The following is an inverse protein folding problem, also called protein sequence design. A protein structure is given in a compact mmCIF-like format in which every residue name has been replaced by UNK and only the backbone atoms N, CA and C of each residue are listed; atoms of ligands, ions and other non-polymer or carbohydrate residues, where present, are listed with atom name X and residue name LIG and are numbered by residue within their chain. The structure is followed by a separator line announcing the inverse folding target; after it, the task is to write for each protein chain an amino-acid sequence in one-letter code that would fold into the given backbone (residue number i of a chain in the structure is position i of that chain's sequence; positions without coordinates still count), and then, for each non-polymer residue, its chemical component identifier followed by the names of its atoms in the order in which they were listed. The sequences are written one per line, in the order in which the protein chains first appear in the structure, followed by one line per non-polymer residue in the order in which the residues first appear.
data_IF_593588139621
#
_entry.id   IF_593588139621
#
_cell.length_a   1.000
_cell.length_b   1.000
_cell.length_c   1.000
_cell.angle_alpha   90.00
_cell.angle_beta   90.00
_cell.angle_gamma   90.00
#
_symmetry.space_group_name_H-M   'P 1'
#
loop_
_entity.id
_entity.type
_entity.pdbx_description
1 polymer ?
#
# COMPACT_ATOMS: atom_id res chain seq x y z
N UNK A 1 5.96 -25.49 43.79
CA UNK A 1 5.96 -24.39 43.23
C UNK A 1 4.79 -23.48 43.69
N UNK A 2 4.61 -22.19 44.79
CA UNK A 2 3.62 -21.74 45.04
C UNK A 2 3.16 -21.24 43.70
N UNK A 3 1.32 -21.29 43.47
CA UNK A 3 0.81 -20.30 42.67
C UNK A 3 1.04 -19.34 42.58
N UNK A 4 1.61 -18.28 43.41
CA UNK A 4 2.17 -17.30 43.36
C UNK A 4 3.20 -16.48 41.84
N UNK A 5 4.39 -17.91 42.27
CA UNK A 5 5.33 -18.04 41.23
C UNK A 5 5.14 -18.34 40.23
N UNK A 6 4.07 -19.33 39.84
CA UNK A 6 3.96 -19.88 38.16
C UNK A 6 3.14 -18.27 37.95
N UNK A 7 2.03 -17.94 38.20
CA UNK A 7 1.66 -16.74 37.98
C UNK A 7 2.85 -15.70 37.81
N UNK A 8 3.34 -15.24 38.09
CA UNK A 8 4.72 -14.21 37.97
C UNK A 8 5.64 -14.55 37.08
N UNK A 9 5.78 -16.31 36.92
CA UNK A 9 6.90 -16.49 35.50
C UNK A 9 5.67 -16.47 34.13
N UNK A 10 4.45 -16.93 34.28
CA UNK A 10 3.55 -16.63 33.61
C UNK A 10 3.38 -15.15 32.80
N UNK A 11 3.27 -14.10 33.54
CA UNK A 11 3.12 -13.07 33.61
C UNK A 11 4.40 -12.23 33.23
N UNK A 12 5.46 -12.75 33.45
CA UNK A 12 7.04 -12.50 32.63
C UNK A 12 7.11 -12.86 31.35
N UNK A 13 6.90 -14.10 31.16
CA UNK A 13 6.74 -15.16 29.59
C UNK A 13 5.98 -13.69 28.64
N UNK A 14 4.56 -13.38 29.09
CA UNK A 14 3.99 -12.63 28.52
C UNK A 14 4.08 -11.71 28.17
N UNK A 15 4.81 -10.70 29.29
CA UNK A 15 5.33 -9.26 29.19
C UNK A 15 6.87 -10.17 27.92
N UNK A 16 8.05 -10.38 28.41
CA UNK A 16 8.68 -10.80 27.04
C UNK A 16 8.35 -10.92 26.00
N UNK A 17 7.07 -11.77 25.68
CA UNK A 17 6.58 -12.17 24.56
C UNK A 17 6.44 -10.72 23.51
N UNK A 18 5.50 -9.75 24.64
CA UNK A 18 4.82 -8.79 24.11
C UNK A 18 5.94 -8.12 23.39
N UNK A 19 6.64 -7.71 24.24
CA UNK A 19 8.56 -7.11 24.18
C UNK A 19 9.01 -8.00 23.24
N UNK A 20 9.34 -8.98 22.97
CA UNK A 20 9.94 -9.57 21.54
C UNK A 20 9.09 -9.35 20.11
N UNK A 21 7.79 -9.17 20.64
CA UNK A 21 6.86 -9.10 18.93
C UNK A 21 6.97 -7.43 18.79
N UNK A 22 7.20 -6.23 19.70
CA UNK A 22 7.68 -5.12 19.53
C UNK A 22 8.47 -4.70 19.07
N UNK A 23 9.97 -5.39 18.85
CA UNK A 23 11.16 -5.08 18.32
C UNK A 23 11.05 -5.59 17.30
N UNK A 24 10.12 -6.63 16.84
CA UNK A 24 10.68 -7.00 15.24
C UNK A 24 8.92 -6.36 14.23
N UNK A 25 8.29 -5.60 15.18
CA UNK A 25 6.99 -4.83 14.44
C UNK A 25 5.96 -6.10 13.76
N UNK A 26 5.81 -7.12 14.93
CA UNK A 26 5.51 -7.99 15.25
C UNK A 26 5.65 -9.03 13.43
N UNK A 27 6.46 -8.62 12.81
CA UNK A 27 6.58 -9.56 11.49
C UNK A 27 7.25 -10.68 12.10
N UNK A 28 7.42 -11.97 11.10
CA UNK A 28 8.05 -13.29 11.00
C UNK A 28 7.58 -13.85 9.67
N UNK A 29 8.14 -14.67 9.32
CA UNK A 29 8.31 -15.53 8.25
C UNK A 29 6.75 -15.99 8.01
N UNK A 30 6.21 -16.77 8.95
CA UNK A 30 4.93 -17.08 9.15
C UNK A 30 3.60 -16.22 9.12
N UNK A 31 4.16 -15.02 9.57
CA UNK A 31 2.92 -13.85 9.77
C UNK A 31 2.62 -13.35 8.09
N UNK A 32 3.24 -13.69 7.08
CA UNK A 32 3.26 -13.45 5.78
C UNK A 32 2.65 -14.28 4.57
N UNK A 33 3.20 -16.06 5.30
CA UNK A 33 2.69 -16.94 4.71
C UNK A 33 1.14 -17.47 4.42
N UNK A 34 1.06 -17.06 3.26
CA UNK A 34 -0.36 -17.45 2.76
C UNK A 34 -0.40 -19.49 2.57
N UNK A 35 -1.52 -19.49 3.31
CA UNK A 35 -2.19 -21.33 3.58
C UNK A 35 -3.68 -21.01 2.55
N UNK A 36 -3.55 -20.22 1.74
CA UNK A 36 -5.31 -20.27 0.55
C UNK A 36 -5.13 -21.12 -0.24
N UNK A 37 -6.08 -21.74 -0.65
CA UNK A 37 -6.39 -22.31 -2.12
C UNK A 37 -6.27 -21.29 -3.25
N UNK A 38 -5.63 -21.29 -4.24
CA UNK A 38 -6.33 -20.77 -5.66
C UNK A 38 -7.41 -20.04 -5.90
N UNK A 39 -7.06 -18.76 -6.25
CA UNK A 39 -8.28 -18.57 -6.60
C UNK A 39 -8.02 -17.70 -8.14
N UNK A 40 -8.80 -17.82 -9.18
CA UNK A 40 -8.49 -17.05 -10.64
C UNK A 40 -8.84 -15.32 -10.50
N UNK A 41 -9.82 -15.09 -9.49
CA UNK A 41 -10.50 -13.92 -9.25
C UNK A 41 -8.94 -13.13 -8.86
N UNK A 42 -7.50 -13.48 -8.55
CA UNK A 42 -7.01 -12.99 -7.56
C UNK A 42 -5.45 -12.99 -9.24
N UNK A 43 -5.79 -13.67 -9.68
CA UNK A 43 -4.72 -13.42 -11.05
C UNK A 43 -4.34 -11.99 -11.60
N UNK A 44 -3.17 -12.01 -11.96
CA UNK A 44 -3.19 -10.70 -12.43
C UNK A 44 -3.08 -11.20 -13.97
N UNK A 45 -3.19 -9.83 -14.94
CA UNK A 45 -3.34 -9.83 -16.44
C UNK A 45 -1.35 -10.38 -16.17
N UNK A 46 -1.10 -11.14 -17.69
CA UNK A 46 0.00 -11.39 -18.13
C UNK A 46 1.22 -10.24 -18.43
N UNK A 47 2.59 -10.37 -17.95
CA UNK A 47 3.28 -9.37 -18.02
C UNK A 47 3.61 -9.15 -19.67
N UNK A 48 4.26 -7.83 -19.92
CA UNK A 48 4.87 -7.91 -21.46
C UNK A 48 6.20 -7.99 -20.93
N UNK A 49 7.30 -8.57 -22.39
CA UNK A 49 8.69 -9.04 -22.30
C UNK A 49 9.35 -7.80 -20.96
N UNK A 50 9.11 -6.53 -21.15
CA UNK A 50 9.72 -5.67 -20.67
C UNK A 50 9.38 -5.53 -19.24
N UNK A 51 8.06 -5.89 -18.82
CA UNK A 51 7.51 -5.93 -17.66
C UNK A 51 8.47 -7.14 -16.67
N UNK A 52 8.25 -8.16 -17.28
CA UNK A 52 9.08 -9.24 -17.14
C UNK A 52 9.99 -8.89 -16.35
N UNK A 53 11.32 -8.99 -17.46
CA UNK A 53 12.58 -8.32 -17.22
C UNK A 53 12.30 -7.67 -16.07
N UNK A 54 11.44 -6.17 -15.59
CA UNK A 54 11.52 -5.47 -14.47
C UNK A 54 11.32 -6.00 -13.51
N UNK A 55 10.25 -7.10 -13.33
CA UNK A 55 10.05 -8.02 -12.29
C UNK A 55 11.30 -9.18 -11.89
N UNK A 56 11.51 -10.02 -12.95
CA UNK A 56 12.70 -10.42 -12.54
C UNK A 56 13.91 -9.85 -11.97
N UNK A 57 14.22 -8.41 -12.25
CA UNK A 57 15.41 -7.30 -11.95
C UNK A 57 15.40 -7.54 -10.73
N UNK A 58 13.88 -7.01 -9.86
CA UNK A 58 13.39 -6.86 -8.73
C UNK A 58 13.40 -7.89 -7.92
N UNK A 59 12.88 -8.90 -8.41
CA UNK A 59 12.65 -10.56 -7.66
C UNK A 59 14.59 -10.96 -7.02
N UNK A 60 15.33 -10.59 -7.47
CA UNK A 60 16.81 -11.16 -7.47
C UNK A 60 17.08 -10.41 -6.79
N UNK A 61 17.07 -9.16 -5.96
CA UNK A 61 17.83 -8.49 -5.23
C UNK A 61 16.98 -8.88 -3.53
N UNK A 62 18.32 -8.19 -2.61
CA UNK A 62 18.10 -8.39 -1.45
C UNK A 62 16.83 -7.08 -1.17
N UNK A 63 16.28 -7.16 0.31
CA UNK A 63 15.06 -6.40 1.00
C UNK A 63 15.38 -6.36 2.18
N UNK A 64 15.69 -4.84 2.10
CA UNK A 64 15.72 -4.90 4.25
C UNK A 64 14.33 -3.95 4.56
N UNK A 65 13.75 -4.64 6.13
CA UNK A 65 12.23 -4.22 6.51
C UNK A 65 12.74 -2.77 6.51
N UNK A 66 11.66 -1.97 6.08
CA UNK A 66 10.98 -0.67 6.30
C UNK A 66 10.01 -0.16 7.13
N UNK A 67 9.08 -1.29 7.51
CA UNK A 67 7.81 -0.98 8.22
C UNK A 67 6.58 -1.77 7.94
N UNK A 68 5.41 -1.48 7.89
CA UNK A 68 4.50 -1.65 8.46
C UNK A 68 3.31 -1.04 8.18
N UNK A 69 2.33 -1.10 7.22
CA UNK A 69 0.98 -0.41 6.53
C UNK A 69 -0.37 -0.95 7.56
N UNK A 70 -1.31 -0.69 7.79
CA UNK A 70 -2.57 -1.86 7.84
C UNK A 70 -2.49 -3.24 7.41
N UNK A 71 -2.00 -3.10 6.47
CA UNK A 71 -2.43 -4.63 5.31
C UNK A 71 -0.98 -4.88 5.17
N UNK A 72 -0.07 -5.00 4.66
CA UNK A 72 1.55 -5.21 4.86
C UNK A 72 2.31 -4.59 5.45
N UNK A 73 3.47 -5.65 5.28
CA UNK A 73 4.84 -5.48 5.71
C UNK A 73 5.51 -4.91 4.59
N UNK A 74 6.20 -3.68 5.11
CA UNK A 74 7.02 -3.13 3.61
C UNK A 74 8.43 -3.03 3.25
N UNK A 75 9.08 -3.54 2.92
CA UNK A 75 10.46 -3.89 2.40
C UNK A 75 11.24 -2.73 1.58
N UNK A 76 12.58 -2.42 1.60
CA UNK A 76 12.63 -1.52 0.16
C UNK A 76 14.02 -2.47 -0.07
N UNK A 77 14.12 -2.86 -1.52
CA UNK A 77 15.27 -3.47 -2.25
C UNK A 77 16.69 -2.44 -1.62
N UNK A 78 17.60 -3.25 -1.77
CA UNK A 78 19.29 -2.69 -1.68
C UNK A 78 19.75 -1.79 -2.65
N UNK A 79 19.08 -1.78 -3.79
CA UNK A 79 19.33 -0.58 -4.66
C UNK A 79 18.38 0.67 -4.54
N UNK A 80 17.24 0.70 -3.36
CA UNK A 80 16.64 1.60 -3.29
C UNK A 80 15.60 1.82 -4.70
N UNK A 81 15.45 1.08 -5.11
CA UNK A 81 14.12 1.20 -6.40
C UNK A 81 12.98 0.45 -6.46
N UNK A 82 12.64 -0.73 -5.69
CA UNK A 82 12.07 -1.29 -5.35
C UNK A 82 11.25 -1.39 -3.57
N UNK A 83 10.41 -1.57 -4.01
CA UNK A 83 9.12 -2.04 -2.79
C UNK A 83 8.18 -3.53 -2.91
N UNK A 84 8.59 -4.05 -2.19
CA UNK A 84 8.43 -5.77 -1.50
C UNK A 84 7.34 -5.38 -0.55
N UNK A 85 6.23 -5.77 -0.61
CA UNK A 85 5.22 -5.65 0.21
C UNK A 85 4.46 -6.92 0.60
N UNK A 86 4.72 -8.07 1.48
CA UNK A 86 4.05 -8.96 2.21
C UNK A 86 2.85 -8.56 2.57
N UNK A 87 1.99 -9.47 2.30
CA UNK A 87 0.16 -9.37 3.09
C UNK A 87 0.32 -10.04 4.49
N UNK A 88 -0.20 -9.28 5.45
CA UNK A 88 -0.15 -9.36 7.03
C UNK A 88 -1.55 -10.74 7.19
N UNK A 89 -1.21 -11.90 7.14
CA UNK A 89 -1.97 -13.31 6.86
C UNK A 89 -3.50 -13.43 7.75
N UNK A 90 -3.24 -12.56 9.57
CA UNK A 90 -4.04 -12.20 10.62
C UNK A 90 -4.93 -11.25 10.00
N UNK A 91 -4.59 -10.28 8.90
CA UNK A 91 -5.68 -9.54 8.66
C UNK A 91 -7.15 -10.25 8.29
N UNK A 92 -6.48 -11.16 7.12
CA UNK A 92 -7.58 -12.02 6.46
C UNK A 92 -8.11 -13.47 7.06
N UNK A 93 -7.05 -13.43 8.65
CA UNK A 93 -7.48 -14.92 8.51
C UNK A 93 -8.87 -14.64 9.79
N UNK A 94 -9.52 -15.67 9.93
CA UNK A 94 -10.36 -15.73 10.84
C UNK A 94 -10.12 -16.14 12.14
N UNK A 95 -10.27 -15.52 13.34
CA UNK A 95 -9.63 -16.10 14.41
C UNK A 95 -9.88 -16.90 15.41
N UNK A 96 -9.46 -17.68 15.40
CA UNK A 96 -9.34 -19.66 15.85
C UNK A 96 -10.47 -19.64 17.41
N UNK A 97 -10.24 -18.32 18.18
CA UNK A 97 -10.89 -18.39 19.05
C UNK A 97 -12.81 -18.37 19.29
N UNK A 98 -13.29 -18.40 17.65
CA UNK A 98 -14.71 -18.39 16.70
C UNK A 98 -15.15 -19.86 17.02
N UNK A 99 -14.50 -20.61 17.12
CA UNK A 99 -14.60 -21.88 16.29
C UNK A 99 -14.51 -22.58 17.93
N UNK A 100 -14.27 -22.25 18.96
CA UNK A 100 -14.76 -22.06 20.98
C UNK A 100 -16.25 -21.93 21.17
N UNK A 101 -16.61 -20.66 20.30
CA UNK A 101 -18.07 -20.15 20.71
C UNK A 101 -19.16 -20.96 20.41
N UNK A 102 -19.95 -21.04 21.86
CA UNK A 102 -21.08 -22.06 21.70
C UNK A 102 -22.16 -21.67 20.34
N UNK A 103 -23.02 -22.16 20.42
CA UNK A 103 -24.04 -21.72 19.36
C UNK A 103 -25.18 -21.09 19.35
N UNK A 104 -25.50 -20.26 20.35
CA UNK A 104 -25.73 -18.94 20.46
C UNK A 104 -25.12 -17.79 19.73
N UNK A 105 -24.41 -17.67 19.86
CA UNK A 105 -22.78 -16.63 18.70
C UNK A 105 -23.17 -17.10 17.69
N UNK A 106 -23.54 -18.08 16.92
CA UNK A 106 -23.43 -18.47 15.39
C UNK A 106 -24.13 -17.15 14.52
N UNK A 107 -24.84 -16.50 15.14
CA UNK A 107 -24.83 -15.08 14.16
C UNK A 107 -23.37 -14.19 14.49
N UNK A 108 -23.08 -14.11 15.39
CA UNK A 108 -21.63 -13.12 15.42
C UNK A 108 -20.24 -14.05 14.73
N UNK A 109 -20.51 -15.35 15.18
CA UNK A 109 -19.38 -16.29 14.34
C UNK A 109 -19.62 -16.08 12.77
N UNK A 110 -20.60 -15.99 12.26
CA UNK A 110 -20.72 -15.74 10.21
C UNK A 110 -20.44 -14.26 10.23
N UNK A 111 -21.05 -13.18 11.04
CA UNK A 111 -20.59 -11.74 10.69
C UNK A 111 -19.21 -11.63 10.61
N UNK A 112 -18.71 -12.26 11.55
CA UNK A 112 -17.16 -12.15 11.44
C UNK A 112 -16.14 -12.62 10.54
N UNK A 113 -16.62 -13.90 10.29
CA UNK A 113 -16.08 -14.46 8.79
C UNK A 113 -16.54 -13.89 7.81
N UNK A 114 -17.82 -13.50 7.96
CA UNK A 114 -17.93 -12.74 6.58
C UNK A 114 -17.20 -11.26 5.94
N UNK A 115 -16.86 -10.37 7.78
CA UNK A 115 -16.35 -9.50 7.27
C UNK A 115 -15.05 -9.41 6.72
N UNK A 116 -13.71 -11.08 7.13
CA UNK A 116 -12.66 -11.26 7.04
C UNK A 116 -12.67 -11.73 5.06
N UNK A 117 -13.76 -12.67 4.89
CA UNK A 117 -13.94 -12.55 3.66
C UNK A 117 -14.36 -11.37 2.55
N UNK A 118 -14.90 -10.44 2.58
CA UNK A 118 -15.23 -9.37 2.43
C UNK A 118 -13.98 -8.68 2.53
N UNK A 119 -13.32 -8.08 3.29
CA UNK A 119 -11.77 -7.51 3.56
C UNK A 119 -11.00 -7.90 2.66
N UNK A 120 -10.93 -9.52 2.66
CA UNK A 120 -9.59 -10.09 1.92
C UNK A 120 -10.47 -9.80 0.02
N UNK A 121 -11.43 -10.40 -0.15
CA UNK A 121 -11.98 -9.70 -1.58
C UNK A 121 -11.91 -8.51 -1.95
N UNK A 122 -11.92 -7.29 -1.49
CA UNK A 122 -12.06 -5.81 -1.59
C UNK A 122 -10.64 -5.81 -1.45
N UNK A 123 -9.98 -6.09 -0.34
CA UNK A 123 -8.34 -5.49 -0.77
C UNK A 123 -7.75 -6.15 -1.69
N UNK A 124 -7.93 -7.48 -2.09
CA UNK A 124 -7.29 -8.13 -3.37
C UNK A 124 -7.54 -7.58 -4.42
N UNK A 125 -8.90 -7.19 -4.80
CA UNK A 125 -9.70 -6.27 -6.04
C UNK A 125 -8.93 -5.14 -6.24
N UNK A 126 -8.39 -4.66 -4.89
CA UNK A 126 -8.12 -3.40 -5.61
C UNK A 126 -6.90 -3.30 -5.61
N UNK A 127 -5.68 -4.59 -5.27
CA UNK A 127 -4.67 -4.63 -6.21
C UNK A 127 -4.42 -4.55 -7.12
N UNK A 128 -5.30 -6.13 -7.96
CA UNK A 128 -5.51 -6.67 -9.27
C UNK A 128 -5.83 -5.28 -9.68
N UNK A 129 -6.70 -4.32 -9.74
CA UNK A 129 -7.11 -2.76 -10.07
C UNK A 129 -6.20 -1.99 -10.68
N UNK A 130 -5.02 -1.85 -9.57
CA UNK A 130 -3.66 -1.51 -9.11
C UNK A 130 -2.96 -1.83 -10.39
N UNK A 131 -2.51 -3.18 -10.70
CA UNK A 131 -1.94 -4.02 -11.46
C UNK A 131 -2.39 -3.78 -13.08
N UNK A 132 -3.49 -4.39 -13.17
CA UNK A 132 -4.26 -4.24 -14.45
C UNK A 132 -4.70 -3.02 -14.94
N UNK A 133 -4.85 -1.99 -14.28
CA UNK A 133 -5.70 -0.66 -14.95
C UNK A 133 -5.04 0.23 -14.39
N UNK A 134 -3.82 0.43 -12.88
CA UNK A 134 -2.90 1.73 -12.87
C UNK A 134 -1.87 1.90 -12.96
N UNK A 135 -0.97 1.04 -13.57
CA UNK A 135 0.24 0.47 -13.26
C UNK A 135 1.34 1.54 -13.42
N UNK A 136 0.81 2.53 -14.40
CA UNK A 136 1.42 3.49 -14.19
C UNK A 136 1.21 4.95 -13.10
N UNK A 137 0.15 4.59 -12.75
CA UNK A 137 -0.48 5.89 -11.91
C UNK A 137 0.05 5.44 -10.48
N UNK A 138 0.30 4.19 -10.39
CA UNK A 138 0.18 3.30 -8.88
C UNK A 138 2.03 2.90 -8.87
N UNK A 139 2.65 2.32 -10.07
CA UNK A 139 4.17 1.92 -10.14
C UNK A 139 4.15 0.32 -9.69
N UNK A 140 3.31 -0.51 -9.31
CA UNK A 140 2.48 -1.41 -9.27
C UNK A 140 3.59 -2.07 -10.81
N UNK A 141 4.63 -3.02 -10.08
CA UNK A 141 5.01 -4.12 -11.29
C UNK A 141 4.72 -5.14 -11.42
N UNK A 142 4.55 -6.00 -10.23
CA UNK A 142 3.55 -7.40 -9.99
C UNK A 142 3.13 -7.20 -8.98
N UNK A 143 1.89 -8.10 -9.05
CA UNK A 143 1.11 -9.05 -7.91
C UNK A 143 1.07 -10.54 -8.23
N UNK A 144 1.53 -11.16 -6.89
CA UNK A 144 1.31 -12.73 -6.47
C UNK A 144 0.15 -12.25 -5.24
N UNK A 145 -0.74 -13.06 -5.43
CA UNK A 145 -1.84 -13.31 -4.93
C UNK A 145 -2.29 -14.50 -4.34
N UNK A 146 -1.59 -15.47 -5.32
CA UNK A 146 -2.37 -16.85 -5.05
C UNK A 146 -0.77 -17.56 -4.61
N UNK A 147 -1.16 -18.76 -4.15
CA UNK A 147 0.02 -19.56 -3.69
C UNK A 147 0.54 -20.42 -5.41
N UNK A 148 1.22 -20.64 -5.40
CA UNK A 148 2.10 -21.13 -6.67
C UNK A 148 3.12 -21.70 -6.82
N UNK A 149 3.51 -22.57 -7.44
CA UNK A 149 4.94 -23.98 -7.77
C UNK A 149 5.41 -23.30 -8.40
N UNK A 150 5.29 -22.53 -9.56
CA UNK A 150 5.71 -22.02 -11.00
C UNK A 150 6.74 -20.80 -11.08
N UNK A 151 6.83 -20.15 -9.66
CA UNK A 151 7.79 -19.06 -10.11
C UNK A 151 8.82 -19.13 -9.61
N UNK A 152 8.81 -20.39 -8.52
CA UNK A 152 10.34 -20.67 -8.42
C UNK A 152 11.43 -19.76 -7.82
N UNK A 153 11.34 -19.20 -7.16
CA UNK A 153 11.74 -18.01 -6.69
C UNK A 153 12.53 -17.68 -4.95
N UNK A 154 13.87 -17.78 -4.65
CA UNK A 154 13.91 -17.67 -3.82
C UNK A 154 14.42 -15.92 -3.26
N UNK A 155 13.92 -15.37 -2.27
CA UNK A 155 14.53 -14.01 -1.82
C UNK A 155 15.00 -14.09 -0.37
N UNK A 156 16.38 -12.97 0.08
CA UNK A 156 16.75 -13.10 1.22
C UNK A 156 15.84 -11.90 2.27
N UNK A 157 15.23 -11.27 2.78
CA UNK A 157 14.73 -10.39 3.51
C UNK A 157 15.61 -10.36 4.67
N UNK A 158 16.19 -9.14 4.85
CA UNK A 158 16.56 -8.55 6.50
C UNK A 158 15.37 -7.60 7.21
N UNK A 159 15.17 -8.00 8.13
CA UNK A 159 14.05 -8.16 9.21
C UNK A 159 14.77 -6.74 9.98
N UNK A 160 14.01 -6.02 11.10
CA UNK A 160 14.16 -4.96 11.86
C UNK A 160 15.32 -4.78 12.86
N UNK A 161 15.71 -6.50 13.07
CA UNK A 161 16.74 -6.80 13.61
C UNK A 161 18.07 -6.86 12.98
N UNK A 162 18.01 -6.83 11.67
CA UNK A 162 19.13 -7.40 10.70
C UNK A 162 19.58 -8.54 10.46
N UNK A 163 18.50 -9.62 11.02
CA UNK A 163 18.55 -11.04 10.89
C UNK A 163 18.12 -11.24 9.23
N UNK A 164 19.11 -12.13 8.69
CA UNK A 164 18.32 -12.64 7.23
C UNK A 164 17.90 -13.50 6.95
N UNK A 165 16.52 -13.76 6.29
CA UNK A 165 15.64 -14.74 6.18
C UNK A 165 15.36 -15.29 4.35
N UNK A 166 15.76 -16.63 4.27
CA UNK A 166 15.44 -16.85 2.96
C UNK A 166 14.16 -17.59 2.87
N UNK A 167 13.59 -16.71 1.89
CA UNK A 167 12.19 -17.50 1.63
C UNK A 167 11.99 -17.83 0.23
N UNK A 168 11.13 -18.60 0.07
CA UNK A 168 10.38 -19.03 -1.56
C UNK A 168 9.24 -18.41 -1.54
N UNK A 169 9.44 -17.48 -2.55
CA UNK A 169 7.94 -16.59 -2.90
C UNK A 169 6.86 -17.42 -3.69
N UNK A 170 6.29 -18.74 -3.62
CA UNK A 170 5.62 -18.90 -4.21
C UNK A 170 4.56 -19.11 -3.31
N UNK A 171 4.83 -19.59 -1.62
CA UNK A 171 4.11 -19.59 -0.82
C UNK A 171 3.72 -18.54 -0.13
N UNK A 172 3.73 -17.01 -0.80
CA UNK A 172 3.44 -15.79 0.04
C UNK A 172 2.72 -14.98 -0.43
N UNK A 173 1.74 -13.85 -0.35
CA UNK A 173 0.89 -13.37 -1.10
C UNK A 173 1.94 -12.01 -1.47
N UNK A 174 2.17 -11.17 -2.46
CA UNK A 174 2.85 -10.15 -2.50
C UNK A 174 2.85 -9.16 -3.62
N UNK A 175 3.71 -8.15 -3.56
CA UNK A 175 3.58 -7.17 -4.21
C UNK A 175 5.02 -6.38 -5.04
N UNK A 176 5.13 -6.27 -5.92
CA UNK A 176 6.52 -5.44 -6.57
C UNK A 176 5.51 -4.22 -7.15
N UNK A 177 6.57 -2.92 -6.11
CA UNK A 177 6.07 -1.40 -6.77
C UNK A 177 7.44 -1.21 -6.48
N UNK A 178 7.36 -0.07 -7.89
CA UNK A 178 8.35 1.04 -7.83
C UNK A 178 8.79 1.89 -6.51
N UNK A 179 9.98 2.49 -5.59
CA UNK A 179 9.66 2.90 -4.60
C UNK A 179 9.78 4.69 -5.68
N UNK A 180 8.70 5.35 -4.52
CA UNK A 180 8.85 6.78 -4.60
C UNK A 180 9.22 7.52 -3.31
N UNK A 181 9.64 8.75 -3.42
CA UNK A 181 10.11 10.22 -2.57
C UNK A 181 8.30 10.59 -2.39
N UNK A 182 8.27 11.05 -0.62
CA UNK A 182 6.96 11.11 -0.57
C UNK A 182 6.79 12.96 -0.99
N UNK A 183 4.99 13.18 -1.03
CA UNK A 183 5.18 14.00 -1.94
C UNK A 183 5.35 15.55 -1.03
N UNK A 184 5.63 15.45 0.62
CA UNK A 184 5.72 17.00 0.82
C UNK A 184 7.39 17.05 1.07
N UNK A 185 8.06 15.47 1.38
CA UNK A 185 9.59 15.68 1.38
C UNK A 185 10.05 16.50 -0.38
N UNK A 186 9.44 15.99 -1.33
CA UNK A 186 9.47 16.49 -2.91
C UNK A 186 9.39 18.01 -2.87
N UNK A 187 8.36 18.73 -1.95
CA UNK A 187 8.22 20.54 -2.73
C UNK A 187 8.48 20.93 -1.19
N UNK A 188 8.95 20.41 -0.49
CA UNK A 188 9.75 20.91 0.97
C UNK A 188 10.75 21.22 -0.19
N UNK A 189 11.73 20.01 -0.09
CA UNK A 189 13.51 19.84 -1.06
C UNK A 189 13.54 20.88 -2.12
N UNK A 190 12.66 20.83 -2.80
CA UNK A 190 12.52 21.75 -3.77
C UNK A 190 12.30 23.18 -3.19
N UNK A 191 11.73 23.52 -3.02
CA UNK A 191 11.75 24.82 -2.03
C UNK A 191 13.03 25.48 -1.20
N UNK A 192 13.85 24.29 -0.82
CA UNK A 192 14.74 24.47 0.29
C UNK A 192 16.07 24.49 -0.83
N UNK A 193 15.85 24.13 -2.21
CA UNK A 193 16.71 24.40 -3.15
C UNK A 193 16.26 25.68 -4.10
N UNK A 194 15.43 26.62 -4.27
CA UNK A 194 15.49 27.75 -4.91
C UNK A 194 14.34 26.63 -6.07
N UNK A 195 14.07 25.92 -6.45
CA UNK A 195 13.26 25.21 -7.57
C UNK A 195 12.10 25.26 -7.11
N UNK A 196 11.85 26.50 -7.08
CA UNK A 196 9.88 26.85 -7.18
C UNK A 196 9.37 26.58 -8.39
N UNK A 197 9.79 25.90 -9.90
CA UNK A 197 8.96 26.01 -10.85
C UNK A 197 8.63 24.15 -10.20
N UNK A 198 10.00 23.36 -10.27
CA UNK A 198 9.77 22.35 -9.93
C UNK A 198 8.50 21.65 -8.69
N UNK A 199 8.54 23.02 -7.81
CA UNK A 199 7.79 22.81 -6.62
C UNK A 199 6.26 22.65 -7.26
N UNK A 200 5.88 23.59 -8.25
CA UNK A 200 4.68 24.33 -8.83
C UNK A 200 4.39 23.14 -9.80
N UNK A 201 5.30 22.42 -10.58
CA UNK A 201 5.19 20.84 -11.02
C UNK A 201 4.50 20.08 -10.23
N UNK A 202 5.17 19.60 -9.39
CA UNK A 202 4.80 18.86 -8.35
C UNK A 202 3.12 18.96 -7.83
N UNK A 203 2.88 19.92 -7.74
CA UNK A 203 1.43 20.31 -7.45
C UNK A 203 0.78 20.10 -8.24
N UNK A 204 1.41 20.33 -9.56
CA UNK A 204 0.18 20.26 -10.56
C UNK A 204 0.03 18.47 -11.27
N UNK A 205 1.71 17.75 -10.96
CA UNK A 205 1.25 16.51 -11.11
C UNK A 205 0.78 15.50 -9.96
N UNK A 206 0.44 16.15 -8.73
CA UNK A 206 -0.57 15.37 -7.76
C UNK A 206 -2.02 15.60 -8.21
N UNK A 207 -2.43 16.96 -8.41
CA UNK A 207 -3.96 17.23 -8.97
C UNK A 207 -4.11 16.35 -10.24
N UNK A 208 -3.29 16.03 -11.43
CA UNK A 208 -3.41 14.96 -12.43
C UNK A 208 -3.33 13.79 -12.42
N UNK A 209 -2.70 12.83 -11.22
CA UNK A 209 -2.41 12.08 -10.73
C UNK A 209 -4.35 11.62 -9.85
N UNK A 210 -4.75 12.63 -9.04
CA UNK A 210 -6.19 12.20 -8.98
C UNK A 210 -7.13 12.38 -9.65
N UNK A 211 -7.08 13.37 -10.68
CA UNK A 211 -8.54 13.66 -11.70
C UNK A 211 -8.23 12.36 -13.02
N UNK A 212 -6.73 11.61 -13.37
CA UNK A 212 -6.63 11.18 -13.94
C UNK A 212 -6.85 9.53 -13.73
N UNK A 213 -6.94 8.92 -12.62
CA UNK A 213 -7.52 8.14 -11.52
C UNK A 213 -9.06 7.80 -11.77
N UNK A 214 -9.88 9.26 -11.79
CA UNK A 214 -11.25 9.53 -11.89
C UNK A 214 -11.77 9.20 -13.15
N UNK A 215 -10.68 9.86 -14.21
CA UNK A 215 -11.32 9.36 -15.45
C UNK A 215 -11.11 7.89 -15.92
N UNK A 216 -10.18 7.53 -15.10
CA UNK A 216 -10.52 5.82 -15.36
C UNK A 216 -11.34 5.19 -14.96
N UNK A 217 -12.63 5.81 -14.45
CA UNK A 217 -13.57 5.09 -13.42
C UNK A 217 -13.19 4.22 -11.61
N UNK A 218 -12.09 4.73 -11.34
CA UNK A 218 -11.67 4.89 -9.91
C UNK A 218 -11.79 5.48 -8.77
N UNK A 219 -12.47 4.98 -7.73
CA UNK A 219 -12.72 5.47 -6.39
C UNK A 219 -11.77 5.28 -5.55
N UNK A 220 -11.19 6.25 -4.91
CA UNK A 220 -9.87 5.81 -3.88
C UNK A 220 -10.66 6.27 -2.06
N UNK A 221 -10.46 5.43 -1.56
CA UNK A 221 -11.24 5.25 -0.21
C UNK A 221 -10.04 5.90 1.01
N UNK A 222 -9.04 6.06 0.66
CA UNK A 222 -8.03 6.38 1.47
C UNK A 222 -7.29 7.21 0.97
N UNK A 223 -7.56 8.61 0.06
CA UNK A 223 -7.73 9.50 -0.75
C UNK A 223 -5.83 10.43 -0.09
N UNK A 224 -5.00 10.11 0.84
CA UNK A 224 -4.42 10.49 2.06
C UNK A 224 -3.10 11.29 0.88
N UNK A 225 -2.76 12.83 0.56
CA UNK A 225 -1.53 12.74 -0.17
C UNK A 225 -0.31 12.91 0.74
N UNK A 226 -0.62 12.98 1.56
CA UNK A 226 0.84 12.82 2.68
C UNK A 226 1.54 11.83 2.98
N UNK A 227 0.71 10.56 2.92
CA UNK A 227 1.37 9.02 3.19
C UNK A 227 0.96 8.39 2.08
N UNK A 228 -0.02 8.10 1.23
CA UNK A 228 -0.14 7.96 0.00
C UNK A 228 0.50 7.61 -1.39
N UNK A 229 0.46 8.89 -1.66
CA UNK A 229 1.45 10.14 -2.68
C UNK A 229 2.95 9.57 -2.94
N UNK A 230 3.64 9.75 -3.85
CA UNK A 230 4.90 9.99 -4.07
C UNK A 230 5.65 10.82 -5.41
N UNK A 231 6.52 10.62 -5.29
CA UNK A 231 7.27 11.12 -6.51
C UNK A 231 7.99 10.09 -7.10
N UNK A 232 8.06 9.10 -8.52
CA UNK A 232 9.27 8.81 -9.10
C UNK A 232 9.54 9.13 -10.05
N UNK A 233 10.33 10.00 -9.97
CA UNK A 233 11.65 11.25 -10.97
C UNK A 233 10.51 12.42 -10.98
N UNK A 234 9.86 12.65 -12.03
CA UNK A 234 9.21 13.89 -12.14
C UNK A 234 7.72 13.19 -11.86
N UNK A 235 7.18 12.21 -12.23
CA UNK A 235 5.89 12.14 -11.84
C UNK A 235 5.17 11.47 -10.81
N UNK A 236 4.29 12.13 -10.42
CA UNK A 236 3.53 11.63 -9.02
C UNK A 236 2.70 10.25 -9.52
N UNK A 237 2.62 9.73 -8.48
CA UNK A 237 2.34 8.23 -8.13
C UNK A 237 2.06 7.78 -7.08
N UNK A 238 0.51 6.90 -7.19
CA UNK A 238 0.05 6.28 -5.49
C UNK A 238 0.71 5.49 -5.03
N UNK A 239 0.91 5.38 -3.80
CA UNK A 239 2.03 4.52 -3.12
C UNK A 239 0.98 3.59 -2.93
N UNK A 240 0.10 4.19 -1.73
CA UNK A 240 -1.14 3.52 -1.40
C UNK A 240 -2.16 2.70 -2.07
N UNK A 241 -1.98 1.59 -2.36
CA UNK A 241 -3.38 0.64 -3.44
C UNK A 241 -4.45 0.16 -2.80
N UNK A 242 -4.59 -0.17 -1.68
CA UNK A 242 -5.11 -1.17 -0.82
C UNK A 242 -6.67 -0.76 -0.58
N UNK A 243 -6.80 0.31 -1.35
CA UNK A 243 -8.12 1.05 -1.41
C UNK A 243 -9.58 1.46 -2.59
N UNK A 244 -8.84 0.84 -3.59
CA UNK A 244 -9.21 1.49 -4.77
C UNK A 244 -10.55 0.66 -4.95
N UNK A 245 -11.56 0.80 -5.51
CA UNK A 245 -13.09 0.78 -6.10
C UNK A 245 -13.16 1.32 -7.39
N UNK A 246 -13.59 0.56 -8.93
CA UNK A 246 -14.03 1.00 -9.23
C UNK A 246 -15.80 1.46 -9.44
N UNK A 247 -15.71 2.77 -9.86
CA UNK A 247 -16.79 3.37 -10.14
C UNK A 247 -17.01 4.17 -11.51
N UNK A 248 -18.03 4.15 -12.05
CA UNK A 248 -17.84 4.44 -13.71
C UNK A 248 -18.41 6.15 -13.09
N UNK A 249 -19.40 6.54 -12.33
CA UNK A 249 -19.61 7.39 -12.01
C UNK A 249 -18.52 8.37 -11.52
N UNK A 250 -16.99 7.92 -11.06
CA UNK A 250 -16.20 8.91 -10.99
C UNK A 250 -15.51 9.83 -12.50
N UNK A 251 -15.62 9.00 -13.50
CA UNK A 251 -15.87 10.07 -15.00
C UNK A 251 -15.95 11.08 -15.06
N UNK A 252 -17.35 10.63 -14.36
CA UNK A 252 -18.12 12.62 -14.50
C UNK A 252 -17.65 13.63 -13.94
N UNK A 253 -17.30 14.45 -14.97
CA UNK A 253 -16.60 15.95 -14.24
C UNK A 253 -16.77 16.94 -13.11
N UNK A 254 -18.70 16.70 -12.87
CA UNK A 254 -19.24 17.05 -11.61
C UNK A 254 -19.10 16.42 -10.51
N UNK A 255 -18.20 15.25 -10.54
CA UNK A 255 -18.03 13.86 -9.66
C UNK A 255 -16.61 14.17 -9.30
N UNK A 256 -15.23 13.96 -9.86
CA UNK A 256 -14.24 14.05 -10.27
C UNK A 256 -13.40 15.66 -9.86
N UNK A 257 -14.32 16.48 -9.88
CA UNK A 257 -14.08 17.77 -9.84
C UNK A 257 -14.23 18.38 -7.90
N UNK A 258 -15.34 17.42 -8.11
CA UNK A 258 -15.54 17.34 -5.70
C UNK A 258 -14.77 16.82 -5.25
N UNK A 259 -13.93 15.49 -6.22
CA UNK A 259 -13.48 14.88 -5.57
C UNK A 259 -11.88 15.83 -5.34
N UNK A 260 -11.20 16.00 -5.98
CA UNK A 260 -10.22 17.28 -6.68
C UNK A 260 -10.48 17.89 -4.99
N UNK A 261 -11.22 18.74 -5.33
CA UNK A 261 -11.38 20.09 -4.04
C UNK A 261 -11.30 19.35 -2.60
N UNK A 262 -12.28 18.10 -2.18
CA UNK A 262 -12.08 17.32 -1.36
C UNK A 262 -10.78 17.25 -0.87
N UNK A 263 -9.98 16.46 -1.80
CA UNK A 263 -8.96 15.66 -1.49
C UNK A 263 -7.68 16.58 -1.79
N UNK A 264 -7.30 17.68 -2.14
CA UNK A 264 -6.41 18.43 -1.86
C UNK A 264 -6.50 19.61 -0.93
N UNK A 265 -7.88 19.43 -0.58
CA UNK A 265 -8.00 20.36 0.96
C UNK A 265 -7.24 20.56 1.89
N UNK A 266 -6.38 19.45 2.39
CA UNK A 266 -5.36 19.34 3.22
C UNK A 266 -3.81 19.63 2.83
N UNK A 267 -4.02 19.22 1.81
CA UNK A 267 -2.42 20.23 0.73
C UNK A 267 -2.43 21.69 0.29
N UNK A 268 -3.65 22.28 0.35
CA UNK A 268 -3.90 23.20 0.04
C UNK A 268 -3.20 24.29 1.77
N UNK A 269 -3.68 23.39 2.93
CA UNK A 269 -3.62 24.24 4.29
C UNK A 269 -2.45 24.28 4.53
N UNK A 270 -1.56 22.81 4.52
CA UNK A 270 -0.19 22.51 4.56
C UNK A 270 0.74 23.89 3.43
N UNK A 271 -0.28 23.88 2.27
CA UNK A 271 0.81 24.97 1.40
C UNK A 271 0.87 26.24 2.27
N UNK A 272 -0.69 26.27 2.54
CA UNK A 272 -0.40 28.30 3.33
C UNK A 272 0.45 28.16 4.57
N UNK A 273 0.55 26.75 4.81
CA UNK A 273 1.51 27.25 6.31
C UNK A 273 2.86 27.07 6.19
N UNK A 274 3.64 26.34 5.01
CA UNK A 274 4.77 26.49 4.68
C UNK A 274 5.69 26.71 3.83
N UNK A 275 4.80 27.30 2.25
CA UNK A 275 5.19 27.76 1.16
C UNK A 275 3.74 28.64 0.30
N UNK A 276 3.18 29.82 1.40
CA UNK A 276 2.01 30.26 0.97
C UNK A 276 2.33 30.99 -0.55
N UNK A 277 3.75 31.55 -1.00
CA UNK A 277 3.77 31.89 -2.08
C UNK A 277 3.40 30.46 -3.69
N UNK A 278 3.21 29.39 -3.27
CA UNK A 278 2.32 28.24 -4.09
C UNK A 278 0.99 28.67 -4.22
N UNK A 279 0.29 29.33 -3.19
CA UNK A 279 -1.05 29.01 -3.55
C UNK A 279 -1.73 29.24 -4.14
N UNK A 280 -1.10 30.21 -5.25
CA UNK A 280 -1.55 31.07 -6.22
C UNK A 280 -1.91 30.22 -7.55
N UNK A 281 -0.40 29.13 -7.39
CA UNK A 281 -0.20 28.13 -8.87
C UNK A 281 -1.26 27.27 -8.15
N UNK A 282 -1.46 26.99 -7.20
CA UNK A 282 -2.57 26.08 -6.99
C UNK A 282 -3.75 26.18 -6.58
N UNK A 283 -4.29 27.34 -6.64
CA UNK A 283 -5.77 27.46 -6.81
C UNK A 283 -6.04 28.13 -8.28
N UNK A 284 -5.13 28.56 -9.14
CA UNK A 284 -5.53 28.44 -10.55
C UNK A 284 -4.80 27.07 -11.13
N UNK A 285 -4.40 26.25 -10.81
CA UNK A 285 -4.36 25.21 -10.78
C UNK A 285 -5.71 23.84 -11.07
N UNK A 286 -5.76 24.28 -9.31
CA UNK A 286 -7.45 23.33 -9.48
C UNK A 286 -8.48 23.97 -9.90
N UNK A 287 -8.42 25.41 -9.99
CA UNK A 287 -9.43 26.24 -10.85
C UNK A 287 -9.70 25.26 -12.45
N UNK A 288 -8.37 25.18 -13.30
CA UNK A 288 -8.29 25.09 -14.18
C UNK A 288 -8.81 23.49 -14.62
N UNK A 289 -8.40 22.60 -13.67
CA UNK A 289 -8.91 21.16 -13.85
C UNK A 289 -10.18 21.16 -13.31
N UNK A 290 -11.23 21.79 -12.47
CA UNK A 290 -12.36 21.86 -12.22
C UNK A 290 -13.45 22.64 -13.47
N UNK A 291 -12.68 23.01 -14.11
CA UNK A 291 -13.38 24.23 -14.82
C UNK A 291 -13.37 23.25 -16.45
N UNK A 292 -12.07 22.25 -16.61
CA UNK A 292 -11.74 22.03 -17.97
C UNK A 292 -11.53 22.67 -19.11
N UNK A 293 -10.89 23.74 -18.55
CA UNK A 293 -10.21 24.35 -19.27
C UNK A 293 -9.04 23.75 -20.18
N UNK A 294 -9.27 23.30 -21.74
CA UNK A 294 -7.92 22.85 -22.23
C UNK A 294 -7.51 24.51 -22.95
N UNK A 295 -6.20 24.64 -22.25
CA UNK A 295 -5.83 25.45 -23.26
C UNK A 295 -4.88 24.90 -24.52
#
# INVERSE_FOLDING_TARGET
MKISTLCLLFAGALLIGRFALKQTDRWSVEAIRSHRSYNPEWEGRALSTEEAALVKEALCLKYRYYGRGGQAFIFFSENERYVLKFFKQKVFATPFYLDYLPPLFQKYKEKKRWKKADKLKRDFASYTYAFNNLSDLTGVLYIHLNSTSHLQREIILKDKLGIEHRISLDHFDFIVQRKAEFVYDRIQGAMQAGQKKRAQEAITQIMELIIERCKRGFHDRDPNISTNCGFLEEKCMKIDVGRFVFNERMKDRSIYAKELLKITAPLREWIAAHHPFLLDHFDKERGRLCEGQEL
#
